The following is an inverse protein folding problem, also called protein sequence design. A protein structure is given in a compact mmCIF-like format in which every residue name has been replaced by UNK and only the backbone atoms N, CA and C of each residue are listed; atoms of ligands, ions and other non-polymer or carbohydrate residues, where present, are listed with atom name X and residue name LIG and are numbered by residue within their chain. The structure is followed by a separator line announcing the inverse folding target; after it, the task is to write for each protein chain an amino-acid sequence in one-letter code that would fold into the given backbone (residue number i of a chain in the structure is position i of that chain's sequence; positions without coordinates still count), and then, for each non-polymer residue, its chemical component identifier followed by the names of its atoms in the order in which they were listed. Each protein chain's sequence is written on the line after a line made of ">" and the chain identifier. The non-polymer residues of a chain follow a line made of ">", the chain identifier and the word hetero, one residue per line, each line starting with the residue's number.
data_IF_196037693115
#
_entry.id   IF_196037693115
#
_cell.length_a   1.000
_cell.length_b   1.000
_cell.length_c   1.000
_cell.angle_alpha   90.00
_cell.angle_beta   90.00
_cell.angle_gamma   90.00
#
_symmetry.space_group_name_H-M   'P 1'
#
loop_
_entity.id
_entity.type
_entity.pdbx_description
1 polymer ?
#
# COMPACT_ATOMS: atom_id res chain seq x y z
N UNK A 1 41.52 -39.62 -13.09
CA UNK A 1 41.76 -39.18 -11.66
C UNK A 1 39.74 -38.96 -11.59
N UNK A 2 39.09 -39.51 -11.01
CA UNK A 2 37.86 -38.54 -10.53
C UNK A 2 38.39 -37.76 -9.37
N UNK A 3 37.85 -36.63 -9.29
CA UNK A 3 38.01 -35.44 -8.13
C UNK A 3 36.03 -35.61 -7.44
N UNK A 4 36.35 -36.76 -6.40
CA UNK A 4 35.31 -37.04 -5.53
C UNK A 4 35.34 -35.73 -4.66
N UNK A 5 35.06 -34.64 -4.59
CA UNK A 5 34.45 -33.58 -4.12
C UNK A 5 33.40 -34.33 -2.76
N UNK A 6 33.61 -33.61 -1.52
CA UNK A 6 32.63 -33.96 -0.31
C UNK A 6 31.40 -33.96 -0.81
N UNK A 7 30.49 -35.09 -0.33
CA UNK A 7 29.16 -35.39 -0.39
C UNK A 7 28.04 -34.86 0.09
N UNK A 8 28.74 -34.17 1.64
CA UNK A 8 27.90 -33.08 2.60
C UNK A 8 28.34 -31.80 1.81
N UNK A 9 27.27 -31.44 1.41
CA UNK A 9 27.52 -29.69 1.77
C UNK A 9 26.53 -29.16 3.00
N UNK A 10 27.46 -28.96 4.03
CA UNK A 10 27.27 -28.39 4.93
C UNK A 10 26.30 -27.14 5.05
N UNK A 11 24.62 -27.45 4.86
CA UNK A 11 23.17 -26.80 4.47
C UNK A 11 23.63 -25.77 5.89
N UNK A 12 24.20 -24.52 6.00
CA UNK A 12 24.08 -24.18 7.12
C UNK A 12 22.82 -23.28 7.09
N UNK A 13 22.07 -23.01 8.50
CA UNK A 13 20.61 -22.17 8.92
C UNK A 13 20.07 -21.44 7.67
N UNK A 14 21.27 -20.48 7.13
CA UNK A 14 21.35 -19.14 6.56
C UNK A 14 20.87 -19.48 5.16
N UNK A 15 21.24 -21.43 4.77
CA UNK A 15 20.74 -21.43 3.44
C UNK A 15 19.56 -21.76 3.24
N UNK A 16 18.91 -22.27 4.60
CA UNK A 16 17.43 -23.24 4.96
C UNK A 16 16.74 -22.03 4.97
N UNK A 17 16.88 -20.88 5.50
CA UNK A 17 15.95 -19.61 5.72
C UNK A 17 15.79 -19.04 4.09
N UNK A 18 17.10 -18.87 3.75
CA UNK A 18 16.71 -18.08 2.21
C UNK A 18 16.32 -19.28 1.17
N UNK A 19 16.27 -20.34 1.34
CA UNK A 19 15.42 -21.54 0.62
C UNK A 19 13.79 -21.28 0.67
N UNK A 20 13.37 -21.00 2.21
CA UNK A 20 12.43 -21.14 2.77
C UNK A 20 11.83 -19.59 2.01
N UNK A 21 13.08 -18.31 2.07
CA UNK A 21 12.06 -16.97 1.45
C UNK A 21 11.77 -17.08 0.02
N UNK A 22 12.97 -17.53 -0.62
CA UNK A 22 12.70 -17.74 -2.23
C UNK A 22 11.38 -18.61 -2.22
N UNK A 23 11.10 -20.07 -1.38
CA UNK A 23 9.80 -20.97 -1.92
C UNK A 23 8.88 -20.05 -1.35
N UNK A 24 8.79 -18.76 -0.70
CA UNK A 24 7.73 -17.54 -0.40
C UNK A 24 7.50 -16.82 -1.60
N UNK A 25 8.71 -16.44 -1.94
CA UNK A 25 8.45 -15.37 -3.05
C UNK A 25 7.52 -15.74 -4.00
N UNK A 26 8.03 -17.28 -4.63
CA UNK A 26 7.30 -18.00 -5.94
C UNK A 26 6.45 -18.31 -5.57
N UNK A 27 5.90 -18.57 -4.47
CA UNK A 27 4.18 -18.74 -3.85
C UNK A 27 3.33 -17.26 -4.22
N UNK A 28 3.97 -16.42 -4.02
CA UNK A 28 3.12 -14.89 -4.22
C UNK A 28 3.43 -14.68 -5.41
N UNK A 29 4.51 -14.90 -6.22
CA UNK A 29 4.50 -14.59 -7.93
C UNK A 29 3.38 -15.44 -8.36
N UNK A 30 3.53 -16.72 -8.18
CA UNK A 30 2.47 -17.69 -8.75
C UNK A 30 0.79 -17.06 -8.40
N UNK A 31 0.76 -17.10 -7.57
CA UNK A 31 -0.98 -16.13 -6.85
C UNK A 31 -0.98 -14.82 -7.79
N UNK A 32 0.00 -13.86 -7.48
CA UNK A 32 -0.37 -12.71 -8.20
C UNK A 32 -0.47 -13.03 -9.80
N UNK A 33 0.15 -14.05 -10.45
CA UNK A 33 -0.06 -13.89 -11.69
C UNK A 33 -1.19 -14.86 -11.84
N UNK A 34 -1.83 -16.04 -11.07
CA UNK A 34 -3.35 -16.09 -11.10
C UNK A 34 -4.33 -15.09 -10.83
N UNK A 35 -4.07 -14.01 -10.03
CA UNK A 35 -5.45 -13.21 -10.02
C UNK A 35 -4.92 -12.05 -11.35
N UNK A 36 -4.04 -12.09 -11.94
CA UNK A 36 -3.84 -11.09 -13.20
C UNK A 36 -4.65 -12.13 -14.33
N UNK A 37 -4.50 -13.50 -14.13
CA UNK A 37 -5.92 -14.12 -15.33
C UNK A 37 -6.94 -13.88 -14.60
N UNK A 38 -7.55 -13.90 -13.76
CA UNK A 38 -8.71 -13.67 -13.43
C UNK A 38 -8.91 -12.35 -13.59
N UNK A 39 -8.10 -10.98 -13.11
CA UNK A 39 -8.58 -9.67 -13.35
C UNK A 39 -8.70 -9.87 -15.43
N UNK A 40 -8.03 -10.42 -16.25
CA UNK A 40 -8.30 -10.38 -17.45
C UNK A 40 -9.09 -11.06 -17.90
N UNK A 41 -9.68 -12.14 -17.33
CA UNK A 41 -11.01 -13.00 -17.87
C UNK A 41 -12.01 -12.58 -17.20
N UNK A 42 -12.22 -11.46 -16.26
CA UNK A 42 -13.49 -10.45 -15.63
C UNK A 42 -13.37 -9.14 -17.02
N UNK A 43 -13.15 -9.14 -18.02
CA UNK A 43 -13.07 -8.07 -18.60
C UNK A 43 -13.05 -9.01 -20.32
N UNK A 44 -14.49 -9.02 -21.00
CA UNK A 44 -14.66 -9.75 -21.91
C UNK A 44 -13.76 -8.92 -23.24
N UNK A 45 -13.17 -7.56 -23.43
CA UNK A 45 -12.69 -6.48 -24.20
C UNK A 45 -11.51 -6.19 -23.75
N UNK A 46 -10.63 -6.82 -22.77
CA UNK A 46 -9.44 -7.20 -22.33
C UNK A 46 -9.53 -5.60 -21.25
N UNK A 47 -8.51 -5.53 -20.20
CA UNK A 47 -8.39 -4.99 -19.19
C UNK A 47 -8.26 -3.54 -19.36
N UNK A 48 -8.84 -2.54 -18.32
CA UNK A 48 -8.94 -1.40 -19.15
C UNK A 48 -7.40 -0.80 -19.10
N UNK A 49 -7.01 0.48 -19.33
CA UNK A 49 -5.69 0.89 -19.20
C UNK A 49 -5.83 1.72 -17.46
N UNK A 50 -5.24 1.71 -16.50
CA UNK A 50 -5.07 1.97 -14.96
C UNK A 50 -4.69 1.41 -14.36
N UNK A 51 -4.36 1.91 -13.22
CA UNK A 51 -3.23 1.38 -11.88
C UNK A 51 -4.54 0.34 -11.54
N UNK A 52 -3.77 -1.07 -10.56
CA UNK A 52 -4.62 -2.01 -10.16
C UNK A 52 -3.64 -2.56 -8.98
N UNK A 53 -4.75 -2.44 -7.96
CA UNK A 53 -3.75 -3.00 -6.75
C UNK A 53 -4.22 -4.06 -6.04
N UNK A 54 -3.80 -5.03 -4.91
CA UNK A 54 -4.26 -6.08 -4.04
C UNK A 54 -3.70 -5.30 -2.47
N UNK A 55 -4.46 -6.52 -1.78
CA UNK A 55 -4.26 -5.88 -0.17
C UNK A 55 -3.18 -6.11 -0.11
N UNK A 56 -2.30 -7.16 -0.34
CA UNK A 56 -0.64 -7.98 -0.44
C UNK A 56 0.10 -6.81 -0.67
N UNK A 57 -0.60 -5.50 -1.43
CA UNK A 57 0.49 -4.41 -1.85
C UNK A 57 1.39 -4.66 -2.79
N UNK A 58 0.36 -5.63 -3.96
CA UNK A 58 0.63 -5.74 -5.13
C UNK A 58 0.30 -4.58 -6.27
N UNK A 59 0.92 -4.63 -7.05
CA UNK A 59 0.82 -3.13 -8.03
C UNK A 59 0.72 -3.93 -9.90
N UNK A 60 0.01 -3.58 -10.33
CA UNK A 60 -0.31 -4.11 -11.39
C UNK A 60 -0.93 -2.70 -12.76
N UNK A 61 0.13 -1.65 -13.39
CA UNK A 61 0.00 -0.73 -14.44
C UNK A 61 -0.50 -1.10 -15.90
N UNK A 62 -2.03 -1.15 -16.22
CA UNK A 62 -1.79 -1.89 -17.84
C UNK A 62 -1.69 -0.52 -18.52
N UNK A 63 -1.16 -0.31 -19.04
CA UNK A 63 -1.26 0.57 -20.68
C UNK A 63 -1.24 0.48 -21.71
N UNK A 64 -2.31 1.64 -22.72
CA UNK A 64 -2.53 1.32 -23.97
C UNK A 64 -1.03 1.05 -24.70
N UNK A 65 -1.13 -0.04 -25.65
CA UNK A 65 0.33 0.04 -26.11
C UNK A 65 -0.10 -0.91 -27.88
N UNK A 66 -0.21 -0.23 -29.00
CA UNK A 66 -0.52 -0.66 -30.39
C UNK A 66 -1.82 -1.16 -30.79
N UNK A 67 -2.69 -0.43 -30.11
CA UNK A 67 -4.16 -0.74 -29.95
C UNK A 67 -4.99 -1.97 -29.45
N UNK A 68 -3.94 -2.10 -28.38
CA UNK A 68 -4.19 -3.21 -27.44
C UNK A 68 -3.95 -2.72 -25.60
N UNK A 69 -3.80 -3.70 -25.10
CA UNK A 69 -3.74 -3.49 -23.29
C UNK A 69 -2.66 -3.76 -23.27
N UNK A 70 -1.96 -3.61 -22.51
CA UNK A 70 -0.28 -4.78 -22.17
C UNK A 70 0.05 -4.04 -20.36
N UNK A 71 0.44 -4.63 -19.61
CA UNK A 71 1.29 -4.72 -18.91
C UNK A 71 2.25 -4.52 -18.63
N UNK A 72 2.12 -2.99 -18.23
CA UNK A 72 3.36 -1.87 -17.78
C UNK A 72 4.68 -2.38 -16.77
N UNK A 73 5.30 -1.45 -16.78
CA UNK A 73 6.67 -1.46 -15.46
C UNK A 73 6.17 -0.94 -14.76
N UNK A 74 6.51 -1.15 -12.94
CA UNK A 74 6.02 -0.34 -11.81
C UNK A 74 7.26 -0.10 -11.07
N UNK A 75 7.34 0.88 -11.26
CA UNK A 75 9.05 1.05 -10.55
C UNK A 75 8.81 1.54 -8.62
N UNK A 76 9.28 1.06 -7.75
CA UNK A 76 9.25 1.31 -6.56
C UNK A 76 8.72 2.55 -5.92
N UNK A 77 9.67 3.73 -6.78
CA UNK A 77 9.50 4.84 -6.39
C UNK A 77 7.65 4.87 -7.23
N UNK A 78 7.15 4.70 -7.72
CA UNK A 78 5.78 4.80 -8.29
C UNK A 78 4.84 4.44 -7.71
N UNK A 79 5.34 3.17 -6.88
CA UNK A 79 4.43 2.28 -6.38
C UNK A 79 4.34 2.70 -4.63
N UNK A 80 5.12 3.62 -4.51
CA UNK A 80 5.19 4.39 -3.12
C UNK A 80 4.30 5.63 -2.89
N UNK A 81 4.40 6.11 -4.79
CA UNK A 81 4.28 7.96 -4.44
C UNK A 81 4.69 8.53 -3.82
N UNK A 82 4.55 9.80 -4.80
CA UNK A 82 5.48 11.26 -3.35
C UNK A 82 4.56 11.03 -2.51
N UNK A 83 5.48 11.88 -1.44
CA UNK A 83 4.77 11.42 0.21
C UNK A 83 3.27 12.72 0.48
N UNK A 84 2.65 12.24 1.42
CA UNK A 84 1.10 12.16 1.12
C UNK A 84 0.24 11.83 0.45
N UNK A 85 0.83 11.06 -0.30
CA UNK A 85 0.07 10.18 -1.07
C UNK A 85 -0.58 8.86 -0.86
N UNK A 86 -2.33 8.39 -1.06
CA UNK A 86 -2.55 7.43 -0.56
C UNK A 86 -3.10 6.64 -2.07
N UNK A 87 -2.88 5.50 -2.06
CA UNK A 87 -3.78 4.62 -3.41
C UNK A 87 -4.79 4.57 -2.30
N UNK A 88 -6.08 4.81 -3.07
CA UNK A 88 -7.51 4.48 -2.81
C UNK A 88 -8.12 3.74 -4.44
N UNK A 89 -9.03 2.86 -3.99
CA UNK A 89 -9.68 2.34 -5.51
C UNK A 89 -10.81 3.09 -6.01
N UNK A 90 -10.85 3.25 -7.52
CA UNK A 90 -11.47 4.41 -7.87
C UNK A 90 -12.95 4.48 -7.64
N UNK A 91 -13.58 3.20 -7.49
CA UNK A 91 -14.78 3.27 -6.65
C UNK A 91 -14.73 3.50 -5.41
N UNK A 92 -15.35 4.48 -4.38
CA UNK A 92 -15.49 4.62 -3.14
C UNK A 92 -16.59 4.17 -2.63
N UNK A 93 -15.89 2.85 -1.23
CA UNK A 93 -16.87 2.13 -1.09
C UNK A 93 -17.02 2.09 0.12
N UNK A 94 -18.15 1.78 1.31
CA UNK A 94 -17.81 2.38 2.35
C UNK A 94 -19.28 2.93 3.07
N UNK A 95 -19.32 2.84 3.98
CA UNK A 95 -20.35 3.85 4.97
C UNK A 95 -19.92 4.94 4.69
N UNK A 96 -20.77 6.56 4.96
CA UNK A 96 -20.46 7.51 4.91
C UNK A 96 -19.94 8.30 6.21
N UNK A 97 -19.12 9.35 5.87
CA UNK A 97 -18.34 9.93 6.76
C UNK A 97 -17.28 9.15 7.78
N UNK A 98 -17.11 7.64 7.43
CA UNK A 98 -16.39 6.90 8.09
C UNK A 98 -14.71 7.18 7.20
N UNK A 99 -13.77 7.11 7.77
CA UNK A 99 -12.63 6.87 7.74
C UNK A 99 -12.55 5.50 6.71
N UNK A 100 -11.73 5.91 5.30
CA UNK A 100 -11.24 5.13 4.86
C UNK A 100 -10.00 3.79 5.61
N UNK A 101 -10.63 2.92 5.07
CA UNK A 101 -10.00 1.17 5.51
C UNK A 101 -9.27 0.36 4.38
N UNK A 102 -8.21 0.33 4.23
CA UNK A 102 -7.87 -0.94 3.24
C UNK A 102 -8.22 -1.96 3.71
N UNK A 103 -8.40 -2.39 5.00
CA UNK A 103 -8.28 -4.14 5.93
C UNK A 103 -10.08 -4.37 5.42
N UNK A 104 -11.00 -3.34 5.63
CA UNK A 104 -12.10 -2.90 5.37
C UNK A 104 -12.85 -3.13 3.63
N UNK A 105 -11.71 -2.59 3.21
CA UNK A 105 -12.24 -3.08 1.76
C UNK A 105 -11.91 -4.37 1.28
N UNK A 106 -10.28 -4.43 1.61
CA UNK A 106 -10.35 -6.00 1.24
C UNK A 106 -11.08 -7.43 1.81
N UNK A 107 -11.72 -7.13 2.94
CA UNK A 107 -12.54 -8.31 3.76
C UNK A 107 -13.74 -8.73 2.48
N UNK A 108 -13.76 -7.51 1.67
CA UNK A 108 -15.22 -7.67 0.09
C UNK A 108 -14.44 -9.06 -0.51
N UNK A 109 -13.34 -9.14 -0.82
CA UNK A 109 -12.73 -10.12 -1.33
C UNK A 109 -12.41 -11.04 -1.04
N UNK A 110 -12.72 -12.41 -1.50
CA UNK A 110 -12.48 -13.88 -1.12
C UNK A 110 -11.27 -14.12 -0.97
N UNK A 111 -10.76 -13.55 -1.81
CA UNK A 111 -8.68 -13.40 -1.83
C UNK A 111 -8.06 -12.33 -1.88
N UNK A 112 -7.26 -12.14 -1.14
CA UNK A 112 -6.33 -11.01 -0.80
C UNK A 112 -5.01 -10.57 -1.86
N UNK A 113 -5.21 -11.40 -2.95
CA UNK A 113 -4.13 -11.04 -4.00
C UNK A 113 -5.32 -10.69 -5.33
N UNK A 114 -6.22 -9.98 -5.01
CA UNK A 114 -7.50 -9.78 -6.16
C UNK A 114 -7.21 -8.72 -6.45
N UNK A 115 -6.76 -8.19 -7.80
CA UNK A 115 -6.98 -6.52 -8.37
C UNK A 115 -7.78 -6.19 -8.38
N UNK A 116 -8.17 -4.85 -7.83
CA UNK A 116 -9.49 -3.81 -8.11
C UNK A 116 -8.61 -2.86 -8.73
N UNK A 117 -9.34 -1.96 -9.61
CA UNK A 117 -8.90 -0.80 -10.14
C UNK A 117 -8.84 0.21 -8.66
N UNK A 118 -7.51 0.82 -9.12
CA UNK A 118 -6.76 2.41 -7.97
C UNK A 118 -6.75 3.20 -8.45
N UNK A 119 -6.77 4.35 -7.78
CA UNK A 119 -6.05 5.51 -8.00
C UNK A 119 -5.41 6.08 -6.96
N UNK A 120 -4.18 7.14 -7.60
CA UNK A 120 -3.65 7.97 -6.56
C UNK A 120 -4.45 9.28 -6.33
N UNK A 121 -4.95 9.43 -4.39
CA UNK A 121 -5.46 10.44 -4.05
C UNK A 121 -4.42 11.69 -3.65
N UNK A 122 -3.98 12.58 -3.72
CA UNK A 122 -3.25 13.70 -2.66
C UNK A 122 -4.11 13.98 -1.92
N UNK A 123 -3.52 13.37 -0.32
CA UNK A 123 -3.66 13.50 1.18
C UNK A 123 -3.05 14.65 1.57
N UNK A 124 -2.29 14.69 1.54
CA UNK A 124 -0.98 15.80 2.81
C UNK A 124 -0.97 15.40 4.13
N UNK A 125 -0.33 16.09 4.57
CA UNK A 125 -0.30 15.93 6.54
C UNK A 125 -1.19 17.22 6.63
N UNK A 126 -1.69 16.86 7.79
CA UNK A 126 -1.61 17.54 9.03
C UNK A 126 -0.27 18.25 10.09
N UNK A 127 -0.05 19.63 10.12
CA UNK A 127 1.24 19.69 10.91
C UNK A 127 0.23 19.97 12.45
N UNK A 128 0.97 19.55 13.11
CA UNK A 128 0.11 18.98 14.54
C UNK A 128 1.04 19.83 16.01
N UNK A 129 1.51 21.05 15.57
CA UNK A 129 2.19 21.36 16.55
C UNK A 129 3.74 20.52 16.81
N UNK A 130 4.30 20.77 18.11
CA UNK A 130 5.93 20.24 18.39
C UNK A 130 5.80 19.89 19.68
N UNK A 131 6.38 18.79 19.61
CA UNK A 131 7.03 17.98 20.79
C UNK A 131 8.53 18.11 21.21
N UNK A 132 9.09 18.15 22.23
CA UNK A 132 10.02 18.69 23.28
C UNK A 132 10.82 17.40 23.67
N UNK A 133 12.14 16.13 23.37
CA UNK A 133 12.37 15.32 23.95
C UNK A 133 12.73 15.91 25.46
N UNK A 134 13.54 15.09 26.32
CA UNK A 134 14.15 15.04 27.20
C UNK A 134 15.51 15.96 27.44
N UNK A 135 16.10 16.08 26.13
CA UNK A 135 17.13 16.78 25.54
C UNK A 135 17.02 17.89 25.08
N UNK A 136 15.89 18.30 24.84
CA UNK A 136 15.43 19.87 24.36
C UNK A 136 15.15 20.10 22.92
N UNK A 137 15.64 19.14 22.53
CA UNK A 137 15.42 18.81 20.94
C UNK A 137 13.68 19.20 20.05
N UNK A 138 13.84 20.02 19.82
CA UNK A 138 12.72 20.41 19.19
C UNK A 138 12.31 19.35 17.91
N UNK A 139 10.69 18.54 17.79
CA UNK A 139 10.38 17.85 16.64
C UNK A 139 8.97 18.36 16.53
N UNK A 140 8.88 18.69 15.00
CA UNK A 140 7.40 18.85 14.59
C UNK A 140 6.40 17.46 14.53
N UNK A 141 5.47 17.67 14.36
CA UNK A 141 4.39 16.36 14.34
C UNK A 141 3.53 16.67 13.66
N UNK A 142 3.85 15.53 12.61
CA UNK A 142 2.98 15.11 11.05
C UNK A 142 2.23 14.66 11.03
N UNK A 143 1.00 14.12 10.34
CA UNK A 143 -0.02 12.97 10.70
C UNK A 143 -0.38 13.28 9.18
N UNK A 144 -0.92 12.48 8.39
CA UNK A 144 -1.30 12.39 7.56
C UNK A 144 -3.06 12.52 7.38
N UNK A 145 -3.35 13.34 6.91
CA UNK A 145 -4.89 13.74 6.55
C UNK A 145 -6.26 12.59 6.72
N UNK A 146 -7.03 12.80 7.26
CA UNK A 146 -7.74 11.68 6.75
C UNK A 146 -8.86 11.81 5.75
N UNK A 147 -8.90 10.39 5.36
CA UNK A 147 -9.73 10.57 4.20
C UNK A 147 -10.93 9.50 4.14
N UNK A 148 -12.45 10.15 4.04
CA UNK A 148 -13.40 9.82 4.36
C UNK A 148 -14.25 9.62 3.14
N UNK A 149 -14.99 8.56 3.08
CA UNK A 149 -16.28 8.27 1.92
C UNK A 149 -17.49 9.64 2.22
N UNK A 150 -17.95 10.02 1.22
CA UNK A 150 -19.20 11.10 1.86
C UNK A 150 -19.75 11.46 0.27
N UNK A 151 -20.95 11.52 0.03
CA UNK A 151 -21.92 11.77 -0.55
C UNK A 151 -21.50 12.86 -1.48
N UNK A 152 -21.44 12.35 -2.79
CA UNK A 152 -21.33 13.06 -3.85
C UNK A 152 -22.59 14.29 -4.56
N UNK A 153 -22.67 14.39 -5.75
CA UNK A 153 -23.71 14.66 -6.40
C UNK A 153 -24.31 13.16 -6.87
N UNK A 154 -25.82 13.39 -7.00
CA UNK A 154 -26.65 12.12 -7.83
C UNK A 154 -26.66 10.83 -7.08
N UNK A 155 -26.50 10.39 -5.97
CA UNK A 155 -25.94 9.60 -4.68
C UNK A 155 -24.81 8.75 -5.33
N UNK A 156 -24.04 9.42 -5.81
CA UNK A 156 -22.13 8.94 -5.82
C UNK A 156 -21.58 9.08 -4.30
N UNK A 157 -20.40 8.20 -4.24
CA UNK A 157 -19.73 8.09 -3.00
C UNK A 157 -18.18 9.04 -4.03
N UNK A 158 -17.77 9.56 -2.64
CA UNK A 158 -16.76 10.10 -3.55
C UNK A 158 -15.50 10.46 -2.11
N UNK A 159 -14.52 10.23 -2.56
CA UNK A 159 -13.20 10.50 -1.14
C UNK A 159 -13.15 11.80 -0.85
N UNK A 160 -13.19 12.52 0.50
CA UNK A 160 -13.02 13.70 0.87
C UNK A 160 -11.49 13.67 1.93
N UNK A 161 -10.56 14.32 1.21
CA UNK A 161 -9.31 14.92 2.61
C UNK A 161 -9.73 15.57 3.86
N UNK A 162 -9.68 15.51 5.01
CA UNK A 162 -10.00 16.08 6.25
C UNK A 162 -8.57 16.26 6.79
N UNK A 163 -8.88 17.70 6.97
CA UNK A 163 -7.52 18.31 7.86
C UNK A 163 -8.37 18.45 9.19
N UNK A 164 -7.02 18.14 10.24
CA UNK A 164 -7.27 17.89 11.47
C UNK A 164 -6.31 18.77 12.21
N UNK A 165 -6.30 19.55 13.61
CA UNK A 165 -5.53 20.20 14.70
C UNK A 165 -5.35 19.35 15.47
N UNK A 166 -5.65 18.28 15.91
CA UNK A 166 -5.58 16.99 17.04
C UNK A 166 -4.94 15.83 16.61
N UNK A 167 -4.05 15.57 16.99
CA UNK A 167 -3.21 14.21 16.94
C UNK A 167 -3.99 13.04 17.57
N UNK A 168 -4.03 12.06 16.45
CA UNK A 168 -5.05 11.06 16.60
C UNK A 168 -3.97 9.94 17.05
N UNK A 169 -4.01 9.27 18.36
CA UNK A 169 -2.83 8.26 18.31
C UNK A 169 -3.15 6.89 18.17
N UNK A 170 -4.47 6.72 17.48
CA UNK A 170 -4.56 5.53 16.84
C UNK A 170 -4.31 5.21 15.69
N UNK A 171 -3.64 6.22 14.80
CA UNK A 171 -3.09 6.14 13.76
C UNK A 171 -1.72 7.09 13.76
N UNK A 172 -0.51 6.06 12.94
CA UNK A 172 0.54 6.59 12.63
C UNK A 172 0.69 8.01 12.66
N UNK A 173 2.08 8.85 13.05
CA UNK A 173 2.11 9.88 12.68
C UNK A 173 3.75 10.46 12.69
N UNK A 174 4.17 11.14 12.11
CA UNK A 174 5.93 11.77 11.76
C UNK A 174 6.39 12.43 12.84
N UNK A 175 7.60 12.52 13.47
CA UNK A 175 8.17 13.56 14.20
C UNK A 175 9.38 14.10 13.51
N UNK A 176 9.31 14.99 13.21
CA UNK A 176 10.56 15.56 12.07
C UNK A 176 11.34 16.65 12.98
N UNK A 177 12.62 16.69 13.17
CA UNK A 177 13.52 17.55 13.65
C UNK A 177 13.92 18.56 12.72
N UNK A 178 14.22 19.82 13.03
CA UNK A 178 14.87 20.87 12.65
C UNK A 178 15.92 20.24 11.30
N UNK A 179 16.49 19.19 12.07
CA UNK A 179 17.90 19.13 10.56
C UNK A 179 17.60 18.25 9.64
N UNK A 180 16.22 17.54 9.56
CA UNK A 180 15.46 16.72 8.18
C UNK A 180 15.40 15.50 8.94
N UNK A 181 15.64 15.06 10.08
CA UNK A 181 15.95 13.71 10.25
C UNK A 181 14.52 13.51 10.95
N UNK A 182 13.69 12.40 10.55
CA UNK A 182 12.71 11.71 10.89
C UNK A 182 12.22 10.85 11.26
N UNK A 183 11.37 10.65 12.79
CA UNK A 183 11.10 8.92 13.33
C UNK A 183 9.16 8.52 12.64
N UNK A 184 9.14 7.85 12.39
CA UNK A 184 7.48 7.11 12.35
C UNK A 184 7.02 6.65 14.23
N UNK A 185 6.23 6.83 14.27
CA UNK A 185 5.63 6.31 15.27
C UNK A 185 4.48 5.72 15.44
N UNK A 186 4.31 4.14 15.40
CA UNK A 186 3.39 3.49 15.12
C UNK A 186 2.15 3.59 16.07
N UNK A 187 0.82 3.51 15.69
CA UNK A 187 -0.33 3.60 15.92
C UNK A 187 -0.25 2.57 17.41
N UNK A 188 -1.39 3.22 18.53
CA UNK A 188 -1.10 3.28 19.26
C UNK A 188 -3.16 3.06 19.69
N UNK A 189 -3.66 1.27 19.09
CA UNK A 189 -4.72 0.72 19.31
C UNK A 189 -5.95 1.53 20.79
N UNK A 190 -4.66 1.52 21.95
CA UNK A 190 -5.20 1.26 22.88
C UNK A 190 -5.39 2.96 23.58
N UNK A 191 -5.39 3.75 22.78
CA UNK A 191 -5.19 5.11 23.20
C UNK A 191 -6.45 5.70 22.95
N UNK A 192 -7.60 5.11 23.09
CA UNK A 192 -8.88 6.00 22.86
C UNK A 192 -9.31 5.96 24.23
#
# INVERSE_FOLDING_TARGET
>A
MVHTGPKNKVWKEEHRRQETTEGQRWKVQDREAQAYERLKNSYAEGVPAGDYRNIEGGHIKIVPFGGSFIKGVVTDEYRAGPPGTLWVPMIPEGELDQPFDWERYGAKYQDPFEFWSAMQLQVGFNELGYKSDPNGKKWRIFQLKQVRVVAGEGDTRVYRVFSGNTLDKTREYYCQAADGNYTIVSPDPAAI
#
